data_IF_509199768546
#
_entry.id   IF_509199768546
#
_cell.length_a   1.000
_cell.length_b   1.000
_cell.length_c   1.000
_cell.angle_alpha   90.00
_cell.angle_beta   90.00
_cell.angle_gamma   90.00
#
_symmetry.space_group_name_H-M   'P 1'
#
loop_
_entity.id
_entity.type
_entity.pdbx_description
1 polymer ?
#
# COMPACT_ATOMS: atom_id res chain seq x y z
N UNK A 1 -28.84 -12.22 19.20
CA UNK A 1 -28.84 -11.05 18.09
C UNK A 1 -27.19 -10.64 17.71
N UNK A 2 -26.30 -10.79 18.37
CA UNK A 2 -24.94 -10.59 18.19
C UNK A 2 -24.24 -11.97 17.97
N UNK A 3 -24.70 -12.90 18.41
CA UNK A 3 -24.00 -14.50 18.41
C UNK A 3 -24.77 -14.83 16.90
N UNK A 4 -25.81 -14.41 16.89
CA UNK A 4 -26.26 -15.09 15.18
C UNK A 4 -25.64 -14.25 14.11
N UNK A 5 -25.31 -13.00 14.21
CA UNK A 5 -24.31 -12.09 12.97
C UNK A 5 -23.29 -12.77 12.66
N UNK A 6 -22.64 -13.21 14.30
CA UNK A 6 -21.05 -13.33 14.27
C UNK A 6 -21.05 -15.28 13.03
N UNK A 7 -21.90 -15.78 13.43
CA UNK A 7 -22.26 -16.80 12.41
C UNK A 7 -22.17 -16.39 10.92
N UNK A 8 -22.49 -15.66 10.72
CA UNK A 8 -23.22 -15.20 8.95
C UNK A 8 -22.17 -14.32 8.89
N UNK A 9 -20.86 -14.08 9.52
CA UNK A 9 -19.95 -12.90 9.13
C UNK A 9 -18.97 -14.25 8.90
N UNK A 10 -19.00 -14.82 7.50
CA UNK A 10 -17.55 -15.70 7.01
C UNK A 10 -16.37 -14.58 7.21
N UNK A 11 -15.47 -15.55 7.66
CA UNK A 11 -14.13 -14.88 6.87
C UNK A 11 -13.69 -14.64 5.71
N UNK A 12 -13.47 -13.30 5.33
CA UNK A 12 -13.16 -13.34 4.47
C UNK A 12 -11.36 -13.13 4.14
N UNK A 13 -10.40 -13.67 3.04
CA UNK A 13 -9.30 -14.35 2.86
C UNK A 13 -8.73 -13.50 1.54
N UNK A 14 -7.21 -13.04 2.13
CA UNK A 14 -6.56 -12.08 0.80
C UNK A 14 -6.61 -14.10 0.02
N UNK A 15 -6.64 -13.17 -1.53
CA UNK A 15 -6.66 -13.92 -2.77
C UNK A 15 -5.96 -13.65 -3.56
N UNK A 16 -4.55 -14.68 -3.81
CA UNK A 16 -2.82 -14.50 -4.83
C UNK A 16 -4.06 -14.22 -6.49
N UNK A 17 -3.23 -13.10 -6.96
CA UNK A 17 -2.99 -13.02 -8.22
C UNK A 17 -1.98 -13.50 -8.44
N UNK A 18 -1.51 -14.80 -9.39
CA UNK A 18 -0.57 -15.02 -9.52
C UNK A 18 0.07 -14.56 -10.74
N UNK A 19 -0.51 -14.42 -11.85
CA UNK A 19 -0.36 -13.25 -13.06
C UNK A 19 0.35 -12.04 -12.69
N UNK A 20 -0.06 -11.41 -12.21
CA UNK A 20 0.41 -10.03 -11.49
C UNK A 20 1.92 -10.08 -10.60
N UNK A 21 1.60 -11.49 -9.57
CA UNK A 21 2.50 -11.66 -8.79
C UNK A 21 3.81 -12.17 -9.65
N UNK A 22 3.41 -12.98 -10.70
CA UNK A 22 4.71 -13.11 -11.86
C UNK A 22 5.95 -12.23 -12.72
N UNK A 23 4.50 -11.36 -13.11
CA UNK A 23 4.94 -10.25 -13.35
C UNK A 23 6.25 -9.18 -13.17
N UNK A 24 5.65 -8.93 -11.78
CA UNK A 24 6.66 -8.29 -10.45
C UNK A 24 7.59 -8.84 -10.33
N UNK A 25 7.31 -10.12 -10.01
CA UNK A 25 8.55 -11.35 -9.50
C UNK A 25 9.72 -11.12 -11.22
N UNK A 26 9.41 -11.04 -12.41
CA UNK A 26 10.45 -10.93 -13.39
C UNK A 26 10.61 -9.51 -13.54
N UNK A 27 9.99 -8.53 -13.86
CA UNK A 27 10.36 -7.20 -14.30
C UNK A 27 10.73 -6.32 -13.19
N UNK A 28 10.63 -6.44 -11.78
CA UNK A 28 11.50 -6.11 -10.36
C UNK A 28 13.07 -6.04 -10.64
N UNK A 29 12.92 -7.55 -10.27
CA UNK A 29 14.74 -8.06 -10.43
C UNK A 29 15.14 -7.32 -11.57
N UNK A 30 15.06 -7.67 -12.91
CA UNK A 30 15.25 -7.61 -14.60
C UNK A 30 15.79 -5.79 -14.13
N UNK A 31 14.73 -4.82 -13.97
CA UNK A 31 14.77 -3.33 -13.50
C UNK A 31 15.70 -3.24 -12.80
N UNK A 32 15.89 -3.19 -11.59
CA UNK A 32 17.18 -3.41 -10.18
C UNK A 32 18.87 -4.09 -11.17
N UNK A 33 18.63 -4.76 -11.85
CA UNK A 33 20.02 -5.35 -12.24
C UNK A 33 20.42 -4.35 -12.96
N UNK A 34 19.12 -3.97 -14.13
CA UNK A 34 19.86 -2.86 -15.19
C UNK A 34 20.00 -1.56 -14.44
N UNK A 35 19.57 -1.04 -13.30
CA UNK A 35 20.29 0.13 -12.76
C UNK A 35 21.42 -0.37 -12.08
N UNK A 36 21.04 -1.40 -11.25
CA UNK A 36 23.17 -1.96 -10.68
C UNK A 36 24.18 -1.59 -11.86
N UNK A 37 23.50 -2.39 -12.76
CA UNK A 37 24.84 -2.33 -14.03
C UNK A 37 25.30 -0.64 -14.38
N UNK A 38 23.96 0.22 -14.56
CA UNK A 38 24.03 1.51 -15.01
C UNK A 38 25.13 2.18 -13.52
N UNK A 39 24.89 1.68 -12.73
CA UNK A 39 25.54 2.92 -10.93
C UNK A 39 27.10 2.05 -11.33
N UNK A 40 27.38 0.74 -11.59
CA UNK A 40 28.37 -0.01 -12.06
C UNK A 40 29.22 0.57 -12.71
N UNK A 41 28.95 1.09 -14.36
CA UNK A 41 29.38 1.79 -15.43
C UNK A 41 29.64 3.16 -15.20
N UNK A 42 28.98 4.10 -14.15
CA UNK A 42 28.66 5.35 -13.97
C UNK A 42 30.17 6.05 -14.12
N UNK A 43 31.01 5.75 -13.13
CA UNK A 43 32.47 6.11 -12.76
C UNK A 43 33.30 5.92 -14.46
N UNK A 44 33.05 5.16 -14.99
CA UNK A 44 33.59 5.01 -16.46
C UNK A 44 32.97 5.89 -17.63
N UNK A 45 31.73 6.43 -17.46
CA UNK A 45 31.32 7.33 -18.31
C UNK A 45 31.36 8.71 -18.20
N UNK A 46 31.81 8.78 -16.70
CA UNK A 46 32.29 10.42 -16.13
C UNK A 46 33.34 10.43 -16.11
N UNK A 47 34.58 9.66 -16.32
CA UNK A 47 36.08 9.73 -16.78
C UNK A 47 36.41 9.97 -18.12
N UNK A 48 36.84 11.26 -17.69
CA UNK A 48 37.84 11.62 -19.10
C UNK A 48 39.27 11.39 -19.53
N UNK A 49 39.95 11.09 -17.81
CA UNK A 49 41.26 10.13 -18.25
C UNK A 49 41.30 8.97 -16.72
N UNK A 50 42.16 8.34 -17.08
CA UNK A 50 42.33 7.43 -16.32
C UNK A 50 42.78 7.55 -14.92
N UNK A 51 43.43 8.76 -14.61
CA UNK A 51 44.09 9.27 -13.26
C UNK A 51 42.63 9.61 -12.48
N UNK A 52 41.70 10.20 -13.11
CA UNK A 52 40.60 10.55 -12.82
C UNK A 52 39.23 9.66 -12.24
N UNK A 53 39.33 8.49 -13.70
CA UNK A 53 38.62 7.33 -13.14
C UNK A 53 38.68 6.79 -11.77
N UNK A 54 40.61 6.73 -11.71
CA UNK A 54 41.20 5.81 -10.56
C UNK A 54 40.27 6.55 -9.26
N UNK A 55 40.71 7.83 -9.57
CA UNK A 55 40.39 9.01 -8.38
C UNK A 55 38.45 8.51 -7.72
N UNK A 56 38.53 8.66 -8.86
CA UNK A 56 36.81 8.74 -8.69
C UNK A 56 36.19 7.05 -8.09
N UNK A 57 36.83 6.29 -8.74
CA UNK A 57 36.17 4.55 -8.38
C UNK A 57 36.96 4.50 -7.10
N UNK A 58 37.57 4.42 -6.33
CA UNK A 58 38.36 4.74 -4.90
C UNK A 58 37.07 5.23 -4.17
N UNK A 59 36.51 6.28 -4.44
CA UNK A 59 35.77 7.07 -3.32
C UNK A 59 34.46 6.31 -3.90
N UNK A 60 33.82 6.10 -5.27
CA UNK A 60 32.30 6.01 -5.63
C UNK A 60 32.37 4.62 -4.96
N UNK A 61 33.25 3.48 -5.44
CA UNK A 61 32.75 2.03 -5.33
C UNK A 61 32.41 1.52 -3.75
N UNK A 62 33.47 2.04 -2.49
CA UNK A 62 33.05 2.01 -1.32
C UNK A 62 32.23 2.43 -0.86
N UNK A 63 31.51 3.82 -1.02
CA UNK A 63 29.97 3.78 -0.95
C UNK A 63 28.71 3.59 -1.26
N UNK A 64 28.76 2.96 -2.52
CA UNK A 64 28.07 1.67 -3.00
C UNK A 64 27.91 0.80 -2.58
N UNK A 65 29.22 -0.14 -2.13
CA UNK A 65 29.30 -1.02 -1.03
C UNK A 65 28.11 -0.65 0.23
N UNK A 66 28.92 0.47 0.88
CA UNK A 66 28.14 0.58 2.00
C UNK A 66 26.76 1.06 1.93
N UNK A 67 26.16 1.94 0.64
CA UNK A 67 24.97 2.00 0.90
C UNK A 67 23.96 0.52 0.40
N UNK A 68 24.92 -0.40 -0.63
CA UNK A 68 23.85 -1.49 -0.67
C UNK A 68 23.95 -2.27 0.34
N UNK A 69 24.86 -2.69 1.73
CA UNK A 69 24.87 -3.35 2.83
C UNK A 69 23.79 -2.89 3.40
N UNK A 70 23.71 -1.66 3.73
CA UNK A 70 22.46 -0.92 3.96
C UNK A 70 20.90 -1.12 3.93
N UNK A 71 21.07 -1.19 2.36
CA UNK A 71 19.79 -1.65 1.84
C UNK A 71 19.38 -3.09 2.19
N UNK A 72 20.88 -4.05 1.99
CA UNK A 72 20.15 -5.33 2.42
C UNK A 72 19.98 -5.74 3.71
N UNK A 73 20.65 -5.52 4.52
CA UNK A 73 20.28 -5.35 6.25
C UNK A 73 18.31 -5.43 6.46
N UNK A 74 18.09 -4.04 5.17
CA UNK A 74 16.82 -3.65 5.54
C UNK A 74 15.85 -4.58 5.52
N UNK A 75 16.16 -4.67 4.22
CA UNK A 75 15.49 -6.19 3.26
C UNK A 75 15.49 -7.28 3.59
N UNK A 76 16.77 -7.89 4.46
CA UNK A 76 16.53 -9.20 5.59
C UNK A 76 15.83 -8.68 6.93
N UNK A 77 15.59 -7.80 7.37
CA UNK A 77 14.93 -7.27 8.29
C UNK A 77 13.24 -7.51 7.70
N UNK A 78 12.72 -6.75 6.53
CA UNK A 78 11.50 -6.80 5.98
C UNK A 78 11.16 -8.17 5.46
N UNK A 79 12.58 -9.08 4.73
CA UNK A 79 11.77 -10.92 4.49
C UNK A 79 11.29 -11.58 5.50
N UNK A 80 11.74 -10.96 6.62
CA UNK A 80 11.54 -12.01 8.04
C UNK A 80 10.48 -11.77 8.90
N UNK A 81 10.09 -10.14 8.61
CA UNK A 81 8.71 -9.81 9.33
C UNK A 81 7.65 -9.42 8.07
N UNK A 82 7.76 -10.10 6.94
CA UNK A 82 6.66 -10.28 5.83
C UNK A 82 5.60 -11.06 6.06
N UNK A 83 4.14 -9.99 5.61
CA UNK A 83 3.11 -10.59 5.78
C UNK A 83 2.55 -11.71 4.61
N UNK A 84 1.90 -12.87 5.05
CA UNK A 84 1.90 -14.02 4.37
C UNK A 84 0.23 -14.22 3.65
N UNK A 85 -0.53 -13.45 4.68
CA UNK A 85 -2.03 -13.51 4.04
C UNK A 85 -2.37 -12.62 5.06
N UNK A 86 -3.78 -11.52 4.85
CA UNK A 86 -4.70 -10.98 5.75
C UNK A 86 -6.01 -12.01 6.00
N UNK A 87 -6.28 -12.05 7.06
CA UNK A 87 -7.56 -12.27 6.94
C UNK A 87 -8.82 -11.45 7.60
N UNK A 88 -9.96 -11.36 7.67
CA UNK A 88 -10.93 -10.37 7.93
C UNK A 88 -12.20 -11.65 8.55
N UNK A 89 -11.97 -11.46 10.01
CA UNK A 89 -13.04 -12.33 10.02
C UNK A 89 -14.22 -11.35 11.44
N UNK A 90 -14.95 -12.09 12.27
CA UNK A 90 -16.22 -11.33 13.39
C UNK A 90 -15.21 -11.01 14.31
N UNK A 91 -13.42 -10.92 14.49
CA UNK A 91 -13.38 -10.87 15.51
C UNK A 91 -12.17 -9.66 15.29
N UNK A 92 -12.13 -9.73 14.36
CA UNK A 92 -11.17 -8.31 13.98
C UNK A 92 -10.08 -8.40 12.26
N UNK A 93 -9.25 -7.74 12.12
CA UNK A 93 -8.08 -7.70 11.01
C UNK A 93 -6.80 -8.91 11.63
N UNK A 94 -6.40 -9.73 11.06
CA UNK A 94 -5.21 -10.42 11.52
C UNK A 94 -4.09 -10.44 9.87
N UNK A 95 -3.11 -10.39 10.11
CA UNK A 95 -1.79 -10.19 9.90
C UNK A 95 -0.68 -11.38 9.58
N UNK A 96 -1.08 -12.55 9.11
CA UNK A 96 -0.05 -13.86 9.33
C UNK A 96 1.25 -13.38 8.81
N UNK A 97 2.34 -13.45 10.12
CA UNK A 97 3.71 -13.61 8.70
C UNK A 97 4.27 -14.53 8.74
N UNK A 98 5.57 -14.64 8.13
CA UNK A 98 6.36 -15.47 7.89
C UNK A 98 7.38 -16.49 8.97
N UNK A 99 7.62 -15.53 9.94
CA UNK A 99 8.17 -16.60 11.61
C UNK A 99 7.25 -16.81 12.31
N UNK A 100 5.97 -17.11 11.68
CA UNK A 100 4.60 -17.52 12.74
C UNK A 100 4.06 -16.82 13.68
N UNK A 101 4.41 -15.34 14.05
CA UNK A 101 3.64 -14.39 14.64
C UNK A 101 2.53 -13.90 13.60
N UNK A 102 1.33 -13.23 14.09
CA UNK A 102 0.37 -12.98 13.78
C UNK A 102 0.29 -11.30 14.83
N UNK A 103 0.27 -10.71 14.04
CA UNK A 103 -0.36 -8.83 14.27
C UNK A 103 -1.81 -9.07 13.87
N UNK A 104 -2.40 -8.21 14.80
CA UNK A 104 -4.30 -8.31 15.17
C UNK A 104 -4.73 -7.03 15.47
N UNK A 105 -5.79 -6.81 14.57
CA UNK A 105 -6.23 -5.62 15.45
C UNK A 105 -8.00 -6.01 15.11
N UNK A 106 -8.11 -6.17 16.84
CA UNK A 106 -9.57 -6.55 17.43
C UNK A 106 -10.44 -5.41 17.59
N UNK A 107 -11.98 -5.87 17.23
CA UNK A 107 -12.78 -4.83 16.83
C UNK A 107 -13.52 -4.40 18.29
N UNK A 108 -12.87 -5.10 19.70
CA UNK A 108 -13.11 -4.99 20.72
C UNK A 108 -12.50 -3.54 21.33
N UNK A 109 -10.80 -3.70 20.65
CA UNK A 109 -9.48 -2.60 21.02
C UNK A 109 -9.89 -1.35 20.45
N UNK A 110 -10.63 -1.09 19.57
CA UNK A 110 -10.68 -0.36 19.06
C UNK A 110 -11.29 1.05 19.71
N UNK A 111 -10.54 1.97 20.02
CA UNK A 111 -10.70 3.24 20.86
C UNK A 111 -11.89 4.17 19.81
N UNK A 112 -12.60 4.84 20.56
CA UNK A 112 -13.35 6.56 20.34
C UNK A 112 -12.46 7.56 20.83
N UNK A 113 -12.60 8.62 20.26
CA UNK A 113 -11.99 9.65 20.74
C UNK A 113 -13.23 10.22 22.04
N UNK A 114 -14.25 9.46 22.18
CA UNK A 114 -15.47 10.14 23.11
C UNK A 114 -15.69 11.89 22.57
N UNK A 115 -15.49 12.27 21.49
CA UNK A 115 -15.93 13.72 21.31
C UNK A 115 -16.94 13.49 20.12
N UNK A 116 -18.15 14.50 20.15
CA UNK A 116 -19.61 14.22 19.34
C UNK A 116 -19.25 15.34 17.83
N UNK A 117 -17.72 15.63 18.03
CA UNK A 117 -17.48 16.49 16.82
C UNK A 117 -16.34 15.81 15.82
N UNK A 118 -15.66 14.57 16.19
CA UNK A 118 -14.93 13.98 15.59
C UNK A 118 -15.14 12.83 14.97
N UNK A 119 -14.79 12.33 14.09
CA UNK A 119 -14.64 10.89 13.57
C UNK A 119 -13.78 10.44 14.28
N UNK A 120 -14.29 8.99 14.70
CA UNK A 120 -13.24 7.69 15.33
C UNK A 120 -12.07 7.44 14.20
N UNK A 121 -13.12 7.02 13.44
CA UNK A 121 -12.47 6.69 12.11
C UNK A 121 -12.18 6.88 10.87
N UNK A 122 -10.79 7.34 10.43
CA UNK A 122 -10.57 8.39 9.49
C UNK A 122 -9.56 8.02 8.26
N UNK A 123 -9.15 8.81 7.11
CA UNK A 123 -7.85 8.58 6.61
C UNK A 123 -7.07 9.23 6.69
N UNK A 124 -5.71 8.12 6.55
CA UNK A 124 -4.36 9.44 6.35
C UNK A 124 -3.80 9.22 5.20
N UNK A 125 -3.11 10.11 4.67
CA UNK A 125 -2.04 10.26 3.37
C UNK A 125 -0.56 9.28 4.07
N UNK A 126 -0.43 8.43 3.26
CA UNK A 126 0.59 8.01 3.41
C UNK A 126 1.34 7.35 1.84
N UNK A 127 2.53 8.02 1.68
CA UNK A 127 3.17 7.66 0.53
C UNK A 127 2.28 7.84 -0.81
N UNK A 128 1.43 8.96 -1.12
CA UNK A 128 0.16 9.39 -2.29
C UNK A 128 -0.63 8.30 -2.27
N UNK A 129 -0.57 7.46 -1.18
CA UNK A 129 -2.24 6.54 -0.99
C UNK A 129 -3.08 7.26 0.40
N UNK A 130 -4.12 7.12 0.74
CA UNK A 130 -5.20 7.38 1.42
C UNK A 130 -5.38 5.71 2.44
N UNK A 131 -4.74 5.90 3.42
CA UNK A 131 -4.97 4.12 4.47
C UNK A 131 -5.73 5.02 5.30
N UNK A 132 -6.74 4.22 5.98
CA UNK A 132 -7.47 3.57 6.97
C UNK A 132 -6.97 4.04 8.15
N UNK A 133 -7.03 4.57 9.00
CA UNK A 133 -6.34 5.30 10.65
C UNK A 133 -7.59 5.11 11.49
N UNK A 134 -7.17 4.38 12.57
CA UNK A 134 -8.07 4.03 13.22
C UNK A 134 -7.22 4.04 15.01
N UNK A 135 -7.92 4.35 15.85
CA UNK A 135 -7.22 4.51 17.18
C UNK A 135 -6.83 3.02 17.86
N UNK A 136 -6.22 2.55 18.24
CA UNK A 136 -6.16 1.46 19.20
C UNK A 136 -5.09 1.09 19.81
N UNK A 137 -5.11 1.07 21.54
CA UNK A 137 -4.78 1.13 22.40
C UNK A 137 -3.51 2.04 23.14
N UNK A 138 -4.52 3.25 22.79
CA UNK A 138 -4.17 4.64 22.99
C UNK A 138 -2.91 5.19 21.99
N UNK A 139 -2.83 4.58 20.81
CA UNK A 139 -1.97 4.98 19.45
C UNK A 139 -2.89 4.91 18.37
N UNK A 140 -2.69 5.82 17.38
CA UNK A 140 -3.21 5.73 15.88
C UNK A 140 -2.58 4.93 14.85
N UNK A 141 -3.29 3.37 14.78
CA UNK A 141 -2.78 2.91 13.59
C UNK A 141 -3.03 2.91 12.80
N UNK A 142 -2.65 2.50 11.32
CA UNK A 142 -2.69 2.71 9.98
C UNK A 142 -2.80 1.32 9.51
N UNK A 143 -4.12 0.97 8.93
CA UNK A 143 -4.66 -0.27 8.31
C UNK A 143 -4.37 -0.48 7.11
N UNK A 144 -3.34 -1.54 6.99
CA UNK A 144 -2.68 -1.71 5.73
C UNK A 144 -3.31 -2.77 4.76
N UNK A 145 -3.98 -2.98 3.93
CA UNK A 145 -4.68 -3.73 3.26
C UNK A 145 -4.22 -4.20 2.22
N UNK A 146 -2.90 -3.79 1.61
CA UNK A 146 -1.33 -3.77 1.08
C UNK A 146 -0.38 -4.03 1.34
N UNK A 147 -0.26 -4.81 2.79
CA UNK A 147 1.36 -5.16 3.75
C UNK A 147 1.79 -6.38 3.17
N UNK A 148 1.21 -7.35 2.23
CA UNK A 148 1.37 -8.20 1.52
C UNK A 148 2.34 -7.71 0.36
N UNK A 149 3.87 -7.77 0.33
CA UNK A 149 4.60 -7.50 -0.28
C UNK A 149 4.44 -8.45 -1.68
N UNK A 150 4.33 -8.06 -2.97
CA UNK A 150 3.99 -8.85 -4.01
C UNK A 150 5.60 -9.83 -4.34
N UNK A 151 6.73 -9.49 -4.61
CA UNK A 151 7.68 -9.27 -4.46
C UNK A 151 8.50 -10.86 -3.95
N UNK A 152 7.89 -11.07 -2.85
CA UNK A 152 7.93 -11.85 -1.78
C UNK A 152 7.06 -12.89 -1.76
N UNK A 153 5.29 -12.80 -1.47
CA UNK A 153 4.75 -13.53 -1.12
C UNK A 153 3.79 -13.81 -2.35
N UNK A 154 2.77 -12.59 -2.68
CA UNK A 154 1.49 -12.45 -3.40
C UNK A 154 1.09 -11.26 -4.09
N UNK A 155 0.54 -10.71 -5.10
CA UNK A 155 -0.57 -10.15 -5.13
C UNK A 155 -1.37 -10.07 -4.83
N UNK A 156 -2.13 -9.33 -3.57
CA UNK A 156 -3.87 -9.62 -3.49
C UNK A 156 -4.67 -9.00 -4.36
N UNK A 157 -4.96 -9.91 -5.15
CA UNK A 157 -6.50 -9.32 -5.73
C UNK A 157 -7.47 -8.68 -5.10
N UNK A 158 -8.09 -9.14 -3.77
CA UNK A 158 -9.41 -9.07 -3.37
C UNK A 158 -9.23 -7.54 -2.11
N UNK A 159 -7.81 -6.89 -2.24
CA UNK A 159 -7.86 -6.19 -1.36
C UNK A 159 -8.92 -4.59 -1.12
N UNK A 160 -9.55 -5.10 -1.76
CA UNK A 160 -10.75 -3.64 -1.58
C UNK A 160 -11.84 -4.83 -1.16
N UNK A 161 -11.90 -5.66 -1.71
CA UNK A 161 -12.77 -6.46 -0.50
C UNK A 161 -12.92 -6.89 0.81
N UNK A 162 -11.20 -7.18 1.31
CA UNK A 162 -10.89 -7.78 2.40
C UNK A 162 -11.52 -5.67 3.33
N UNK A 163 -10.82 -4.58 2.99
CA UNK A 163 -11.05 -3.35 3.16
C UNK A 163 -12.35 -3.22 3.85
N UNK A 164 -13.50 -3.24 2.67
CA UNK A 164 -15.03 -3.26 3.06
C UNK A 164 -15.41 -4.19 3.84
N UNK A 165 -15.34 -5.61 4.10
CA UNK A 165 -15.25 -5.95 5.13
C UNK A 165 -15.10 -5.66 6.54
N UNK A 166 -14.04 -5.03 6.48
CA UNK A 166 -12.89 -4.61 7.60
C UNK A 166 -14.20 -3.15 8.30
N UNK A 167 -14.51 -2.56 7.20
CA UNK A 167 -15.15 -1.35 7.62
C UNK A 167 -16.59 -1.97 8.20
N UNK A 168 -17.32 -2.84 7.62
CA UNK A 168 -18.56 -3.61 7.21
C UNK A 168 -18.60 -4.29 8.91
N UNK A 169 -17.35 -5.18 9.22
CA UNK A 169 -17.02 -5.39 10.83
C UNK A 169 -17.18 -4.21 11.84
N UNK A 170 -16.46 -3.03 11.58
CA UNK A 170 -16.62 -1.93 12.70
C UNK A 170 -17.41 -1.15 12.97
N UNK A 171 -18.30 -1.03 12.36
CA UNK A 171 -20.00 -0.49 11.90
C UNK A 171 -21.03 -1.76 12.87
N UNK A 172 -20.58 -3.28 12.23
CA UNK A 172 -21.73 -3.73 13.16
C UNK A 172 -21.15 -4.25 14.35
N UNK A 173 -19.63 -4.45 14.55
CA UNK A 173 -19.66 -4.69 16.20
C UNK A 173 -18.98 -4.11 17.26
N UNK A 174 -18.72 -2.51 16.29
CA UNK A 174 -19.03 -1.51 17.40
C UNK A 174 -19.75 -0.60 16.88
N UNK A 175 -21.08 -0.34 17.07
CA UNK A 175 -22.15 0.89 16.57
C UNK A 175 -21.55 2.16 17.55
N UNK A 176 -21.11 1.83 18.41
CA UNK A 176 -20.76 3.38 19.46
C UNK A 176 -19.41 3.60 18.64
N UNK A 177 -19.02 3.28 17.71
CA UNK A 177 -17.70 4.35 16.65
C UNK A 177 -18.05 5.14 15.44
N UNK A 178 -18.00 6.46 15.24
CA UNK A 178 -18.10 6.95 14.13
C UNK A 178 -17.64 6.98 13.01
N UNK A 179 -17.78 6.39 11.83
CA UNK A 179 -16.77 6.71 10.69
C UNK A 179 -17.37 7.83 9.97
N UNK A 180 -16.32 8.02 9.38
CA UNK A 180 -15.97 9.33 8.36
C UNK A 180 -16.65 8.95 7.35
N UNK A 181 -17.77 9.79 6.41
CA UNK A 181 -18.37 9.59 5.61
C UNK A 181 -17.50 9.86 4.66
N UNK A 182 -16.19 10.27 4.57
CA UNK A 182 -15.12 10.66 3.34
C UNK A 182 -14.52 9.39 3.08
N UNK A 183 -14.50 8.12 4.43
CA UNK A 183 -14.12 6.84 4.05
C UNK A 183 -14.55 6.19 3.34
N UNK A 184 -16.00 6.33 2.70
CA UNK A 184 -17.25 5.51 2.37
C UNK A 184 -16.94 6.30 1.02
N UNK A 185 -16.71 7.20 0.77
CA UNK A 185 -16.72 8.08 -0.57
C UNK A 185 -15.31 8.12 -1.45
N UNK A 186 -13.96 7.99 -0.37
CA UNK A 186 -12.85 7.47 -1.16
C UNK A 186 -12.82 6.22 -1.37
N UNK A 187 -12.94 5.04 -0.91
CA UNK A 187 -12.77 3.89 -1.57
C UNK A 187 -14.02 3.24 -2.00
N UNK A 188 -15.07 4.30 -2.67
CA UNK A 188 -16.26 3.80 -3.17
C UNK A 188 -16.47 2.21 -2.62
N UNK A 189 -17.26 2.49 -1.11
CA UNK A 189 -18.10 1.65 -0.64
C UNK A 189 -19.39 2.61 -0.37
N UNK A 190 -20.89 1.80 -0.64
CA UNK A 190 -21.74 2.25 -0.20
C UNK A 190 -21.98 2.20 1.45
N UNK A 191 -22.30 3.21 2.26
CA UNK A 191 -22.15 3.58 3.64
C UNK A 191 -23.10 2.33 4.42
N UNK A 192 -24.63 2.04 3.42
CA UNK A 192 -25.44 1.29 3.62
C UNK A 192 -25.42 -0.05 3.60
N UNK A 193 -24.67 -0.48 2.75
CA UNK A 193 -24.69 -2.40 2.41
C UNK A 193 -23.61 -2.64 2.04
N UNK A 194 -22.40 -1.69 2.57
CA UNK A 194 -21.10 -1.96 2.27
C UNK A 194 -20.82 -2.35 0.90
N UNK A 195 -21.71 -2.17 -0.14
CA UNK A 195 -21.42 -2.97 -1.94
C UNK A 195 -20.11 -1.88 -2.44
N UNK A 196 -19.35 -2.56 -3.28
CA UNK A 196 -18.83 -1.74 -3.92
C UNK A 196 -19.50 -1.01 -5.31
N UNK A 197 -19.20 0.36 -5.29
CA UNK A 197 -19.72 1.72 -6.07
C UNK A 197 -18.76 1.58 -7.54
N UNK A 198 -19.07 0.33 -8.08
CA UNK A 198 -18.05 0.25 -9.51
C UNK A 198 -18.62 1.56 -10.68
N UNK A 199 -19.50 1.95 -10.57
CA UNK A 199 -20.28 2.74 -11.60
C UNK A 199 -19.59 4.36 -10.72
N UNK A 200 -19.09 4.89 -9.84
CA UNK A 200 -18.69 5.98 -9.26
C UNK A 200 -17.17 5.77 -9.47
N UNK A 201 -16.63 4.60 -9.28
CA UNK A 201 -15.02 4.11 -9.62
C UNK A 201 -14.39 4.25 -10.46
N UNK A 202 -15.70 4.00 -11.69
CA UNK A 202 -15.08 3.97 -13.26
C UNK A 202 -15.43 5.32 -13.83
N UNK A 203 -16.53 6.35 -13.04
CA UNK A 203 -16.54 7.73 -13.60
C UNK A 203 -15.23 8.68 -12.99
N UNK A 204 -15.18 8.41 -11.67
CA UNK A 204 -13.67 8.86 -11.36
C UNK A 204 -12.70 8.88 -12.28
N UNK A 205 -12.24 7.49 -12.37
CA UNK A 205 -11.47 6.80 -12.96
C UNK A 205 -11.32 7.57 -14.72
N UNK A 206 -12.20 7.67 -14.94
CA UNK A 206 -12.74 8.42 -16.67
C UNK A 206 -12.53 10.01 -16.56
N UNK A 207 -12.99 10.09 -15.21
CA UNK A 207 -12.79 11.61 -15.28
C UNK A 207 -11.15 12.33 -15.29
N UNK A 208 -10.42 11.09 -14.03
CA UNK A 208 -9.39 11.55 -13.90
C UNK A 208 -8.18 11.56 -15.17
N UNK A 209 -8.65 10.65 -16.15
CA UNK A 209 -7.65 10.41 -17.62
C UNK A 209 -8.24 11.26 -18.20
N UNK A 210 -9.53 12.23 -18.58
CA UNK A 210 -9.80 12.84 -19.26
C UNK A 210 -8.46 14.04 -18.55
N UNK A 211 -8.74 14.80 -17.43
CA UNK A 211 -8.07 15.67 -17.07
C UNK A 211 -5.84 15.32 -16.68
N UNK A 212 -5.49 14.28 -17.16
CA UNK A 212 -4.31 13.81 -17.71
C UNK A 212 -3.94 13.79 -18.85
N UNK A 213 -5.12 13.86 -19.66
CA UNK A 213 -4.63 14.10 -21.10
C UNK A 213 -4.87 15.49 -21.79
N UNK A 214 -6.22 16.24 -21.08
CA UNK A 214 -5.63 17.58 -21.47
C UNK A 214 -4.50 18.42 -20.39
N UNK A 215 -4.17 17.88 -19.70
CA UNK A 215 -2.80 18.51 -19.07
C UNK A 215 -1.44 18.28 -19.71
N UNK A 216 -1.39 16.94 -20.54
CA UNK A 216 -0.42 16.24 -21.45
C UNK A 216 -0.42 17.23 -22.88
N UNK A 217 -1.87 17.53 -23.26
CA UNK A 217 -1.62 17.85 -24.93
C UNK A 217 -1.39 19.31 -24.30
N UNK A 218 -2.19 20.24 -22.74
CA UNK A 218 -1.39 21.71 -23.11
C UNK A 218 0.26 21.84 -22.93
N UNK A 219 0.71 20.74 -21.91
CA UNK A 219 2.12 20.53 -21.62
C UNK A 219 2.76 20.60 -23.53
N UNK A 220 2.41 19.71 -23.76
CA UNK A 220 3.30 19.47 -25.47
C UNK A 220 2.85 20.53 -26.04
N UNK A 221 1.95 21.56 -26.27
CA UNK A 221 1.38 22.42 -27.15
C UNK A 221 2.75 24.06 -26.38
N UNK A 222 2.93 23.75 -24.78
CA UNK A 222 3.27 25.06 -24.50
C UNK A 222 5.08 24.31 -24.55
N UNK A 223 5.90 23.10 -24.83
CA UNK A 223 6.71 22.90 -25.47
C UNK A 223 7.29 23.37 -26.91
N UNK A 224 5.97 23.15 -27.28
CA UNK A 224 5.99 23.18 -28.89
C UNK A 224 6.05 25.04 -29.06
N UNK A 225 5.74 25.51 -28.35
CA UNK A 225 5.70 27.15 -28.47
C UNK A 225 7.25 27.30 -28.15
N UNK A 226 7.42 27.07 -26.94
CA UNK A 226 8.97 27.40 -26.31
C UNK A 226 9.85 27.00 -27.49
N UNK A 227 10.01 26.10 -28.35
CA UNK A 227 10.62 25.64 -29.40
C UNK A 227 10.95 26.90 -30.88
N UNK A 228 9.80 27.74 -30.82
CA UNK A 228 9.18 28.49 -31.19
C UNK A 228 10.14 29.70 -31.16
#
# INVERSE_FOLDING_TARGET
>A
MQEEVEKEFLALESKPWWMMTWLIRIFTPVFLLTIIVLFLVFPFLLSSNEIVFVILAVLYYPTLIYIGYRIFRKAKKAFAERVTKIVVDHKGLRYYKVNGSTEEILYSQIQGWGLTDVYDIGLHYKAKTQILALRYNDDVVEVDFGKIDPGFTYYARNTRALRRKFIQGIVYFRPDLRVDPFVFYNFYIHPENFQFNARQYWKSILSTAVVMLILGTALAFFMLWLVK
#
